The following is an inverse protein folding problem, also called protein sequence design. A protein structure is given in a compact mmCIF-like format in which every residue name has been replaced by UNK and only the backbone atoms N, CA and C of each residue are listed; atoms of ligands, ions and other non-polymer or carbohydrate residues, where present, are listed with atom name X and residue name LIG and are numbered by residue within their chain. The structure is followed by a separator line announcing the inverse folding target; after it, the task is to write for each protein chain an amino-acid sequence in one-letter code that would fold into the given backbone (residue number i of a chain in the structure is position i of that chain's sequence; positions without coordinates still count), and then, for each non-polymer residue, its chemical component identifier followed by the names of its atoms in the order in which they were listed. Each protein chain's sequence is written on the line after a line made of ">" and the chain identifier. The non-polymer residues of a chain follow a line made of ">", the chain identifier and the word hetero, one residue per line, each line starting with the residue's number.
data_IF_175873635931
#
_entry.id   IF_175873635931
#
_cell.length_a   1.000
_cell.length_b   1.000
_cell.length_c   1.000
_cell.angle_alpha   90.00
_cell.angle_beta   90.00
_cell.angle_gamma   90.00
#
_symmetry.space_group_name_H-M   'P 1'
#
loop_
_entity.id
_entity.type
_entity.pdbx_description
1 polymer ?
#
# COMPACT_ATOMS: atom_id res chain seq x y z
N UNK A 1 28.34 30.76 -26.46
CA UNK A 1 28.58 29.30 -27.22
C UNK A 1 27.63 28.47 -26.98
N UNK A 2 27.85 26.98 -26.99
CA UNK A 2 27.25 25.91 -26.49
C UNK A 2 27.51 25.59 -25.05
N UNK A 3 28.47 26.39 -24.21
CA UNK A 3 29.22 25.76 -22.84
C UNK A 3 28.22 26.64 -22.16
N UNK A 4 27.40 28.04 -23.06
CA UNK A 4 27.24 29.31 -22.22
C UNK A 4 25.75 29.01 -21.97
N UNK A 5 24.95 27.95 -23.35
CA UNK A 5 23.68 27.73 -23.60
C UNK A 5 23.37 26.50 -22.13
N UNK A 6 24.06 25.54 -22.43
CA UNK A 6 24.26 24.56 -21.73
C UNK A 6 23.60 24.90 -19.79
N UNK A 7 25.15 25.84 -19.62
CA UNK A 7 24.80 26.51 -18.35
C UNK A 7 23.47 27.10 -18.08
N UNK A 8 23.18 27.75 -18.96
CA UNK A 8 21.66 28.61 -18.75
C UNK A 8 20.91 27.50 -18.72
N UNK A 9 20.73 27.11 -19.35
CA UNK A 9 19.44 25.28 -18.82
C UNK A 9 19.88 25.09 -18.27
N UNK A 10 21.05 24.29 -17.28
CA UNK A 10 20.72 23.98 -16.36
C UNK A 10 20.94 24.54 -14.94
N UNK A 11 21.19 26.42 -15.25
CA UNK A 11 20.52 27.37 -14.25
C UNK A 11 18.67 27.17 -14.55
N UNK A 12 18.26 27.53 -15.56
CA UNK A 12 16.86 27.58 -15.65
C UNK A 12 16.09 26.34 -15.36
N UNK A 13 16.56 24.91 -15.40
CA UNK A 13 16.07 23.69 -14.55
C UNK A 13 16.33 23.49 -13.00
N UNK A 14 16.93 24.35 -12.78
CA UNK A 14 17.23 24.65 -11.09
C UNK A 14 16.07 25.03 -10.39
N UNK A 15 15.71 26.31 -11.52
CA UNK A 15 14.81 27.41 -10.70
C UNK A 15 13.38 26.72 -10.62
N UNK A 16 12.73 27.18 -9.26
CA UNK A 16 11.38 26.66 -9.04
C UNK A 16 10.31 27.54 -9.59
N UNK A 17 9.90 26.80 -10.67
CA UNK A 17 8.76 27.71 -10.75
C UNK A 17 7.48 28.59 -9.82
N UNK A 18 7.41 27.58 -8.94
CA UNK A 18 7.00 27.95 -7.90
C UNK A 18 7.03 27.94 -6.35
N UNK A 19 7.76 29.05 -6.06
CA UNK A 19 8.94 29.36 -4.99
C UNK A 19 7.99 29.04 -3.53
N UNK A 20 6.72 29.39 -3.70
CA UNK A 20 6.12 29.51 -2.18
C UNK A 20 5.40 28.01 -2.20
N UNK A 21 5.36 27.06 -3.11
CA UNK A 21 4.83 25.41 -2.71
C UNK A 21 5.65 25.24 -1.31
N UNK A 22 7.00 25.28 -1.36
CA UNK A 22 7.87 24.82 0.05
C UNK A 22 7.35 25.28 1.51
N UNK A 23 6.52 26.50 1.15
CA UNK A 23 6.14 26.77 2.29
C UNK A 23 4.87 26.69 2.34
N UNK A 24 4.06 26.28 1.74
CA UNK A 24 2.41 25.83 1.64
C UNK A 24 2.36 24.74 1.71
N UNK A 25 3.53 23.75 1.58
CA UNK A 25 2.93 22.20 1.95
C UNK A 25 2.60 21.97 3.63
N UNK A 26 1.82 21.94 3.89
CA UNK A 26 1.27 21.01 5.00
C UNK A 26 1.99 19.61 5.01
N UNK A 27 3.34 19.54 5.84
CA UNK A 27 3.68 17.69 5.52
C UNK A 27 2.18 16.58 5.72
N UNK A 28 2.50 15.97 4.49
CA UNK A 28 1.35 15.19 4.62
C UNK A 28 1.84 14.15 5.52
N UNK A 29 1.20 13.95 6.57
CA UNK A 29 2.16 13.13 7.87
C UNK A 29 0.68 11.99 7.49
N UNK A 30 1.35 10.82 7.15
CA UNK A 30 0.35 9.50 7.48
C UNK A 30 0.47 9.09 8.09
N UNK A 31 -0.73 8.70 8.95
CA UNK A 31 -1.06 8.80 10.06
C UNK A 31 -1.37 7.00 9.73
N UNK A 32 -0.64 5.53 10.09
CA UNK A 32 -0.94 4.20 10.33
C UNK A 32 -1.68 3.76 10.80
N UNK A 33 -3.13 3.18 9.50
CA UNK A 33 -4.31 2.60 10.45
C UNK A 33 -3.97 1.43 11.26
N UNK A 34 -2.46 0.68 10.96
CA UNK A 34 -2.03 -0.54 11.39
C UNK A 34 -0.77 -0.50 11.82
N UNK A 35 -0.48 -0.83 13.67
CA UNK A 35 0.50 -0.90 14.07
C UNK A 35 1.12 -2.57 13.82
N UNK A 36 2.68 -2.49 13.34
CA UNK A 36 3.08 -3.61 13.95
C UNK A 36 4.21 -4.15 14.04
N UNK A 37 4.54 -4.60 15.34
CA UNK A 37 5.65 -4.89 15.87
C UNK A 37 6.21 -6.52 15.87
N UNK A 38 7.44 -6.67 16.19
CA UNK A 38 8.11 -7.80 15.80
C UNK A 38 8.49 -8.36 17.74
N UNK A 39 7.61 -9.03 18.17
CA UNK A 39 7.66 -9.67 19.62
C UNK A 39 7.98 -11.17 19.98
N UNK A 40 9.47 -10.87 20.25
CA UNK A 40 10.46 -12.63 20.26
C UNK A 40 10.47 -13.46 18.85
N UNK A 41 9.37 -14.36 18.79
CA UNK A 41 8.58 -14.97 17.07
C UNK A 41 7.70 -15.15 16.68
N UNK A 42 6.87 -13.28 17.30
CA UNK A 42 5.74 -13.46 16.79
C UNK A 42 5.33 -12.04 16.34
N UNK A 43 4.50 -12.00 15.95
CA UNK A 43 4.01 -10.26 15.34
C UNK A 43 2.90 -9.77 15.84
N UNK A 44 3.18 -9.03 16.78
CA UNK A 44 2.19 -8.15 17.22
C UNK A 44 1.33 -7.17 16.23
N UNK A 45 0.14 -7.31 16.04
CA UNK A 45 -0.63 -6.75 14.71
C UNK A 45 -1.39 -5.66 15.78
N UNK A 46 -1.71 -4.40 15.87
CA UNK A 46 -2.64 -3.72 16.16
C UNK A 46 -3.58 -2.22 15.77
N UNK A 47 -4.47 -2.49 15.85
CA UNK A 47 -5.12 -1.22 14.99
C UNK A 47 -5.24 0.22 15.35
N UNK A 48 -4.25 1.00 14.69
CA UNK A 48 -4.57 2.38 15.11
C UNK A 48 -5.71 3.37 15.26
N UNK A 49 -6.28 2.92 16.95
CA UNK A 49 -7.55 4.18 16.73
C UNK A 49 -7.86 5.47 17.08
N UNK A 50 -6.28 5.80 16.56
CA UNK A 50 -6.43 7.61 16.84
C UNK A 50 -7.60 8.34 17.51
N UNK A 51 -7.16 8.01 18.98
CA UNK A 51 -8.42 8.44 20.04
C UNK A 51 -9.80 8.30 19.59
N UNK A 52 -10.24 7.00 19.46
CA UNK A 52 -11.51 6.39 19.39
C UNK A 52 -11.62 5.92 21.24
N UNK A 53 -12.52 6.43 21.57
CA UNK A 53 -12.48 6.23 23.26
C UNK A 53 -13.17 4.68 23.43
N UNK A 54 -13.55 3.80 24.21
CA UNK A 54 -13.59 2.94 24.08
C UNK A 54 -15.06 3.38 23.92
N UNK A 55 -16.08 2.57 23.14
CA UNK A 55 -17.68 2.76 22.83
C UNK A 55 -18.13 1.82 23.94
N UNK A 56 -19.23 2.59 24.95
CA UNK A 56 -20.01 1.75 25.43
C UNK A 56 -21.15 1.98 26.07
N UNK A 57 -22.23 1.53 26.25
CA UNK A 57 -23.73 1.97 26.47
C UNK A 57 -23.50 2.20 27.85
N UNK A 58 -24.49 3.39 27.97
CA UNK A 58 -24.84 4.03 29.13
C UNK A 58 -25.39 3.05 30.15
N UNK A 59 -25.30 2.61 31.10
CA UNK A 59 -26.16 2.02 32.18
C UNK A 59 -27.61 2.37 32.41
N UNK A 60 -27.25 3.56 32.55
CA UNK A 60 -28.79 4.14 32.41
C UNK A 60 -29.92 4.31 31.39
N UNK A 61 -29.73 4.02 30.13
CA UNK A 61 -30.12 3.09 29.60
C UNK A 61 -30.04 1.37 29.02
N UNK A 62 -29.77 0.95 29.71
CA UNK A 62 -30.15 -0.68 29.98
C UNK A 62 -31.01 -0.63 31.31
N UNK A 63 -30.87 0.12 32.67
CA UNK A 63 -31.66 0.24 33.03
C UNK A 63 -33.46 0.39 33.23
N UNK A 64 -33.38 1.56 32.32
CA UNK A 64 -34.44 2.06 31.97
C UNK A 64 -35.45 1.22 30.73
N UNK A 65 -34.69 0.17 29.88
CA UNK A 65 -34.92 -1.05 28.90
C UNK A 65 -35.39 -1.92 29.98
N UNK A 66 -35.31 -1.88 30.98
CA UNK A 66 -36.07 -2.76 31.90
C UNK A 66 -36.33 -2.34 32.96
N UNK A 67 -36.91 -1.53 33.16
CA UNK A 67 -37.76 -0.76 34.31
C UNK A 67 -39.39 -1.09 33.62
N UNK A 68 -39.83 -1.49 34.84
CA UNK A 68 -41.36 -2.05 34.62
C UNK A 68 -42.48 -1.10 34.33
N UNK A 69 -42.39 0.27 34.92
CA UNK A 69 -42.88 1.56 34.99
C UNK A 69 -43.14 1.84 33.50
N UNK A 70 -42.09 1.40 32.85
CA UNK A 70 -42.39 2.57 31.37
C UNK A 70 -43.43 1.89 30.47
N UNK A 71 -43.88 2.95 29.72
CA UNK A 71 -45.26 2.68 28.25
C UNK A 71 -44.36 1.91 27.90
N UNK A 72 -44.97 1.20 27.47
CA UNK A 72 -45.07 -0.14 25.88
C UNK A 72 -44.05 0.84 25.03
N UNK A 73 -44.68 1.68 24.38
CA UNK A 73 -43.85 2.69 23.38
C UNK A 73 -42.53 2.99 23.62
N UNK A 74 -42.39 3.28 24.92
CA UNK A 74 -40.95 4.39 25.23
C UNK A 74 -39.87 3.03 25.48
N UNK A 75 -40.34 1.81 25.87
CA UNK A 75 -39.54 0.39 25.72
C UNK A 75 -39.07 -0.31 24.17
N UNK A 76 -40.13 -0.02 23.92
CA UNK A 76 -39.91 -0.66 22.68
C UNK A 76 -38.88 0.75 22.18
N UNK A 77 -38.58 1.56 22.09
CA UNK A 77 -38.16 2.58 21.32
C UNK A 77 -36.53 2.62 22.06
N UNK A 78 -36.40 2.62 23.52
CA UNK A 78 -35.46 2.38 24.02
C UNK A 78 -34.67 1.31 23.60
N UNK A 79 -35.08 0.37 23.39
CA UNK A 79 -34.60 -1.42 23.21
C UNK A 79 -34.17 -0.99 21.63
N UNK A 80 -35.36 -0.62 20.65
CA UNK A 80 -34.37 -0.23 19.32
C UNK A 80 -33.19 0.51 19.37
N UNK A 81 -32.89 1.79 20.00
CA UNK A 81 -31.76 2.31 20.28
C UNK A 81 -30.44 1.68 20.61
N UNK A 82 -30.93 1.12 21.55
CA UNK A 82 -29.74 0.32 22.71
C UNK A 82 -29.18 -1.17 21.05
N UNK A 83 -30.08 -1.69 20.53
CA UNK A 83 -29.79 -2.81 19.77
C UNK A 83 -28.79 -2.08 18.38
N UNK A 84 -29.35 -1.04 17.67
CA UNK A 84 -28.73 0.41 17.26
C UNK A 84 -27.25 -0.09 17.48
N UNK A 85 -27.07 0.77 18.49
CA UNK A 85 -25.84 1.09 19.27
C UNK A 85 -25.14 -0.01 19.12
N UNK A 86 -26.01 -0.91 19.82
CA UNK A 86 -24.57 -2.30 20.02
C UNK A 86 -24.21 -3.01 18.67
N UNK A 87 -25.06 -3.03 17.41
CA UNK A 87 -24.87 -3.13 16.19
C UNK A 87 -23.62 -2.20 15.26
N UNK A 88 -23.54 -1.08 15.94
CA UNK A 88 -22.83 -0.12 15.58
C UNK A 88 -21.25 -0.51 16.17
N UNK A 89 -21.64 -0.98 17.83
CA UNK A 89 -19.93 -1.12 18.07
C UNK A 89 -19.49 -2.50 17.54
N UNK A 90 -20.58 -3.31 17.78
CA UNK A 90 -20.09 -4.59 16.45
C UNK A 90 -19.60 -4.11 15.43
N UNK A 91 -20.51 -3.67 14.96
CA UNK A 91 -19.41 -2.96 13.12
C UNK A 91 -18.61 -2.71 13.43
N UNK A 92 -17.90 -1.69 14.50
CA UNK A 92 -16.79 -1.02 14.35
C UNK A 92 -15.34 -2.53 14.92
N UNK A 93 -15.94 -3.42 15.61
CA UNK A 93 -14.68 -4.19 16.15
C UNK A 93 -14.99 -5.34 15.40
N UNK A 94 -15.79 -5.54 14.23
CA UNK A 94 -15.54 -6.35 13.16
C UNK A 94 -15.06 -5.61 12.21
N UNK A 95 -14.37 -4.58 11.70
CA UNK A 95 -13.42 -3.62 11.13
C UNK A 95 -12.57 -4.03 11.55
N UNK A 96 -12.23 -3.86 12.46
CA UNK A 96 -10.91 -3.93 13.38
C UNK A 96 -10.21 -5.14 13.15
N UNK A 97 -10.99 -6.20 13.92
CA UNK A 97 -10.58 -7.74 13.28
C UNK A 97 -10.37 -7.76 11.93
N UNK A 98 -10.98 -7.70 11.32
CA UNK A 98 -10.77 -7.83 9.37
C UNK A 98 -9.74 -7.01 9.09
N UNK A 99 -9.30 -6.03 9.61
CA UNK A 99 -7.74 -5.38 9.04
C UNK A 99 -7.15 -6.26 9.79
N UNK A 100 -6.73 -6.64 11.09
CA UNK A 100 -5.76 -7.07 12.24
C UNK A 100 -5.53 -8.82 11.09
N UNK A 101 -6.57 -9.34 10.61
CA UNK A 101 -6.80 -10.43 9.77
C UNK A 101 -6.27 -10.36 8.43
N UNK A 102 -6.33 -8.86 8.19
CA UNK A 102 -6.15 -9.26 6.27
C UNK A 102 -4.13 -8.64 6.57
N UNK A 103 -3.66 -8.16 7.88
CA UNK A 103 -2.06 -7.83 8.21
C UNK A 103 -1.67 -8.90 8.65
N UNK A 104 -2.34 -9.86 9.57
CA UNK A 104 -1.78 -11.14 9.43
C UNK A 104 -1.49 -11.68 8.26
N UNK A 105 -2.50 -12.17 7.57
CA UNK A 105 -2.33 -13.36 6.28
C UNK A 105 -1.48 -12.31 5.28
N UNK A 106 -1.07 -11.44 5.35
CA UNK A 106 0.11 -10.89 4.50
C UNK A 106 1.30 -11.02 5.38
N UNK A 107 1.25 -10.83 5.98
CA UNK A 107 3.28 -10.97 6.90
C UNK A 107 2.95 -12.39 6.30
N UNK A 108 2.29 -13.85 6.75
CA UNK A 108 2.25 -15.19 6.17
C UNK A 108 2.32 -15.26 5.03
N UNK A 109 2.04 -14.30 4.03
CA UNK A 109 2.56 -14.81 3.03
C UNK A 109 3.73 -14.00 2.10
N UNK A 110 4.50 -13.41 2.84
CA UNK A 110 5.38 -12.46 2.83
C UNK A 110 6.90 -12.40 3.80
N UNK A 111 6.97 -13.72 4.15
CA UNK A 111 7.52 -13.80 5.12
C UNK A 111 9.01 -13.20 5.11
N UNK A 112 9.74 -13.73 3.83
CA UNK A 112 11.02 -12.75 3.57
C UNK A 112 10.66 -11.81 3.72
N UNK A 113 9.90 -10.52 3.29
CA UNK A 113 9.62 -8.92 3.50
C UNK A 113 10.09 -8.94 4.98
N UNK A 114 9.04 -9.63 5.19
CA UNK A 114 8.86 -9.47 7.14
C UNK A 114 10.20 -9.67 7.57
N UNK A 115 11.06 -10.80 7.02
CA UNK A 115 12.54 -11.11 7.64
C UNK A 115 13.48 -9.77 7.56
N UNK A 116 13.04 -9.10 6.44
CA UNK A 116 14.24 -7.69 6.87
C UNK A 116 14.61 -7.79 4.98
N UNK A 117 14.82 -8.76 4.42
CA UNK A 117 14.38 -8.65 2.46
C UNK A 117 13.72 -7.68 1.82
N UNK A 118 13.71 -6.67 1.83
CA UNK A 118 12.53 -5.63 1.59
C UNK A 118 12.40 -5.58 -0.07
N UNK A 119 13.39 -6.24 -0.12
CA UNK A 119 13.84 -6.51 -2.11
C UNK A 119 12.63 -7.22 -2.25
N UNK A 120 12.43 -8.64 -1.72
CA UNK A 120 11.87 -9.61 -1.71
C UNK A 120 10.23 -9.55 -1.57
N UNK A 121 9.51 -9.25 -2.99
CA UNK A 121 8.01 -9.84 -2.03
C UNK A 121 7.64 -11.08 -3.47
N UNK A 122 6.37 -12.03 -2.34
CA UNK A 122 6.23 -13.08 -3.32
C UNK A 122 4.96 -12.32 -3.76
N UNK A 123 4.58 -12.61 -5.21
CA UNK A 123 3.06 -12.42 -6.10
C UNK A 123 2.07 -12.25 -5.13
N UNK A 124 0.92 -11.39 -4.97
CA UNK A 124 -0.05 -12.14 -3.96
C UNK A 124 -1.41 -11.13 -3.70
N UNK A 125 -2.23 -12.23 -4.36
CA UNK A 125 -3.59 -11.39 -4.62
C UNK A 125 -4.24 -11.12 -3.57
N UNK A 126 -5.40 -10.44 -3.92
CA UNK A 126 -6.82 -10.06 -2.78
C UNK A 126 -7.35 -11.22 -2.63
N UNK A 127 -7.65 -12.26 -4.17
CA UNK A 127 -8.10 -13.43 -3.39
C UNK A 127 -7.26 -14.37 -2.76
N UNK A 128 -6.67 -14.82 -2.93
CA UNK A 128 -5.74 -15.28 -1.80
C UNK A 128 -6.10 -15.35 -0.35
N UNK A 129 -6.02 -13.78 -0.15
CA UNK A 129 -6.09 -13.14 1.14
C UNK A 129 -7.54 -13.50 1.62
N UNK A 130 -8.48 -12.89 0.46
CA UNK A 130 -10.07 -13.60 0.83
C UNK A 130 -9.68 -15.17 1.03
N UNK A 131 -9.56 -16.13 0.16
CA UNK A 131 -9.96 -17.39 0.20
C UNK A 131 -9.16 -17.65 2.12
N UNK A 132 -8.13 -17.29 2.28
CA UNK A 132 -7.01 -18.12 3.45
C UNK A 132 -8.19 -17.19 4.74
N UNK A 133 -8.73 -16.19 4.89
CA UNK A 133 -9.87 -15.80 6.06
C UNK A 133 -11.32 -15.76 5.52
N UNK A 134 -11.68 -16.67 4.64
CA UNK A 134 -12.38 -16.82 4.34
C UNK A 134 -14.09 -15.73 4.43
N UNK A 135 -13.62 -14.77 3.87
CA UNK A 135 -14.13 -13.70 3.53
C UNK A 135 -13.96 -13.12 1.74
N UNK A 136 -15.40 -12.34 1.50
CA UNK A 136 -15.42 -11.44 0.16
C UNK A 136 -14.18 -10.55 -0.15
N UNK A 137 -13.64 -10.97 -1.70
CA UNK A 137 -12.86 -10.00 -1.95
C UNK A 137 -13.06 -8.61 -2.29
N UNK A 138 -14.21 -8.23 -2.16
CA UNK A 138 -14.59 -6.86 -2.12
C UNK A 138 -14.57 -6.46 -0.69
N UNK A 139 -14.62 -6.95 0.15
CA UNK A 139 -14.56 -6.48 1.82
C UNK A 139 -12.71 -6.76 1.84
N UNK A 140 -11.83 -7.23 1.38
CA UNK A 140 -10.50 -7.36 1.29
C UNK A 140 -10.04 -5.85 0.75
N UNK A 141 -10.87 -6.25 -0.63
CA UNK A 141 -10.27 -4.52 -1.04
C UNK A 141 -10.72 -3.21 -0.49
N UNK A 142 -11.69 -3.06 -0.08
CA UNK A 142 -12.25 -1.69 1.08
C UNK A 142 -11.39 -1.78 2.10
N UNK A 143 -10.94 -2.81 2.82
CA UNK A 143 -10.23 -3.36 3.79
C UNK A 143 -8.68 -2.79 3.93
N UNK A 144 -8.37 -2.89 2.39
CA UNK A 144 -7.02 -2.79 2.24
C UNK A 144 -6.55 -0.61 1.25
N UNK A 145 -7.61 -0.71 0.94
CA UNK A 145 -7.58 0.52 -0.17
C UNK A 145 -7.20 1.58 0.46
N UNK A 146 -6.02 2.77 0.54
CA UNK A 146 -5.82 3.59 0.96
C UNK A 146 -5.68 3.40 2.43
N UNK A 147 -4.83 2.22 2.93
CA UNK A 147 -4.64 2.04 4.36
C UNK A 147 -3.75 1.85 4.50
N UNK A 148 -2.54 1.79 5.70
CA UNK A 148 -1.51 2.34 5.71
C UNK A 148 -1.10 1.37 7.33
N UNK A 149 0.08 0.35 6.97
CA UNK A 149 1.00 -0.36 8.15
C UNK A 149 1.89 0.51 8.37
N UNK A 150 2.58 0.42 9.87
CA UNK A 150 3.48 1.35 10.37
C UNK A 150 4.59 -0.22 10.59
N UNK A 151 5.42 -0.29 9.91
CA UNK A 151 6.02 -1.67 10.25
C UNK A 151 7.73 -1.26 11.17
N UNK A 152 8.56 -2.25 11.56
CA UNK A 152 9.42 -1.70 11.51
C UNK A 152 10.55 -1.35 10.13
N UNK A 153 10.38 -1.62 8.92
CA UNK A 153 10.72 -0.92 8.14
C UNK A 153 10.25 0.42 7.71
N UNK A 154 9.71 1.23 8.23
CA UNK A 154 8.64 1.84 7.80
C UNK A 154 7.23 1.92 7.22
N UNK A 155 6.32 3.18 7.27
CA UNK A 155 4.82 2.79 7.00
C UNK A 155 4.61 2.86 5.29
N UNK A 156 3.96 1.70 5.17
CA UNK A 156 3.89 1.13 3.76
C UNK A 156 1.94 1.23 3.61
N UNK A 157 1.59 1.55 2.41
CA UNK A 157 0.28 1.19 1.70
C UNK A 157 0.42 -0.23 1.70
N UNK A 158 -1.09 -0.81 2.28
CA UNK A 158 -1.07 -2.16 2.66
C UNK A 158 -1.90 -2.65 1.24
N UNK A 159 -1.73 -2.01 -0.14
CA UNK A 159 -1.61 -2.45 -1.37
C UNK A 159 0.07 -2.48 -1.90
N UNK A 160 0.64 -2.21 -1.36
CA UNK A 160 1.84 -2.32 -1.40
C UNK A 160 3.12 -3.75 -1.94
N UNK A 161 1.76 -4.23 -0.48
CA UNK A 161 2.44 -5.96 -0.02
C UNK A 161 1.29 -6.94 -1.38
N UNK A 162 0.70 -6.26 -2.24
CA UNK A 162 -0.13 -6.85 -3.32
C UNK A 162 0.06 -6.84 -4.56
N UNK A 163 0.75 -7.55 -5.21
CA UNK A 163 1.27 -7.97 -6.28
C UNK A 163 0.98 -8.51 -7.51
N UNK A 164 0.27 -8.11 -8.41
CA UNK A 164 0.70 -8.80 -9.68
C UNK A 164 1.53 -10.02 -9.97
N UNK A 165 1.25 -11.22 -10.14
CA UNK A 165 2.36 -11.80 -10.86
C UNK A 165 2.90 -12.06 -12.37
N UNK A 166 4.03 -12.34 -13.31
CA UNK A 166 4.45 -12.59 -13.97
C UNK A 166 5.01 -13.57 -14.12
N UNK A 167 4.38 -14.85 -15.32
CA UNK A 167 5.51 -15.22 -15.27
C UNK A 167 6.12 -15.64 -16.60
N UNK A 168 7.41 -15.68 -15.90
CA UNK A 168 8.57 -15.60 -17.21
C UNK A 168 8.92 -16.89 -18.33
N UNK A 169 9.82 -16.82 -19.28
CA UNK A 169 9.27 -17.60 -20.03
C UNK A 169 10.31 -18.93 -19.70
N UNK A 170 11.27 -18.75 -18.44
CA UNK A 170 11.13 -20.16 -17.90
C UNK A 170 10.86 -20.88 -17.23
N UNK A 171 9.05 -20.53 -17.03
CA UNK A 171 8.08 -20.93 -16.05
C UNK A 171 7.95 -20.35 -14.37
N UNK A 172 9.06 -19.98 -13.96
CA UNK A 172 9.22 -18.86 -12.92
C UNK A 172 8.10 -18.10 -12.34
N UNK A 173 7.55 -18.29 -11.92
CA UNK A 173 6.60 -17.09 -11.37
C UNK A 173 7.10 -15.82 -10.56
N UNK A 174 6.96 -14.35 -10.89
CA UNK A 174 7.48 -13.56 -10.16
C UNK A 174 6.53 -12.31 -9.72
N UNK A 175 6.84 -11.70 -8.63
CA UNK A 175 6.06 -9.93 -8.35
C UNK A 175 6.56 -9.26 -9.39
N UNK A 176 5.60 -8.68 -9.95
CA UNK A 176 5.66 -7.33 -11.01
C UNK A 176 6.42 -6.38 -10.67
N UNK A 177 6.78 -6.30 -8.94
CA UNK A 177 7.20 -5.06 -8.28
C UNK A 177 8.88 -5.44 -8.50
N UNK A 178 9.53 -6.73 -8.18
CA UNK A 178 10.83 -6.81 -8.52
C UNK A 178 11.35 -6.31 -9.92
N UNK A 179 10.52 -7.01 -11.15
CA UNK A 179 10.63 -6.52 -11.97
C UNK A 179 11.30 -5.76 -12.79
N UNK A 180 9.98 -4.46 -11.70
CA UNK A 180 9.46 -3.19 -11.89
C UNK A 180 11.60 -2.39 -11.45
N UNK A 181 11.65 -2.70 -10.30
CA UNK A 181 12.58 -2.33 -9.27
C UNK A 181 14.10 -2.37 -10.25
N UNK A 182 13.97 -3.64 -10.73
CA UNK A 182 15.30 -3.92 -11.47
C UNK A 182 15.38 -3.01 -12.81
N UNK A 183 14.49 -2.96 -13.14
CA UNK A 183 14.05 -2.00 -14.25
C UNK A 183 14.37 -0.27 -14.38
N UNK A 184 13.86 -0.20 -13.08
CA UNK A 184 14.21 0.99 -12.13
C UNK A 184 15.83 1.25 -11.94
N UNK A 185 16.49 0.48 -11.36
CA UNK A 185 17.79 0.27 -11.14
C UNK A 185 18.64 0.82 -12.52
N UNK A 186 18.33 -0.13 -13.24
CA UNK A 186 19.29 0.26 -14.51
C UNK A 186 18.70 1.02 -15.38
N UNK A 187 17.77 1.79 -15.82
CA UNK A 187 17.06 3.17 -16.28
C UNK A 187 17.98 4.33 -15.30
N UNK A 188 18.55 4.32 -14.13
CA UNK A 188 18.85 5.71 -13.49
C UNK A 188 20.83 5.53 -13.28
N UNK A 189 20.99 3.77 -13.78
CA UNK A 189 22.38 3.94 -14.29
C UNK A 189 22.80 4.01 -15.36
N UNK A 190 21.95 4.57 -16.26
CA UNK A 190 22.40 4.70 -17.95
C UNK A 190 22.88 6.10 -17.69
N UNK A 191 23.48 5.76 -19.05
CA UNK A 191 24.29 6.63 -19.50
C UNK A 191 22.97 8.20 -20.00
N UNK A 192 23.51 9.23 -19.72
CA UNK A 192 22.52 10.06 -19.82
C UNK A 192 22.59 10.62 -21.30
N UNK A 193 23.89 10.39 -21.73
CA UNK A 193 24.01 10.87 -23.30
C UNK A 193 24.51 9.73 -24.59
N UNK A 194 23.44 8.72 -24.02
CA UNK A 194 23.71 7.54 -24.59
C UNK A 194 22.33 6.44 -23.78
N UNK A 195 21.25 7.04 -23.68
CA UNK A 195 20.14 6.36 -22.88
C UNK A 195 19.58 5.10 -23.83
N UNK A 196 19.91 3.95 -22.56
CA UNK A 196 19.02 2.87 -23.57
C UNK A 196 17.95 2.60 -24.00
N UNK A 197 17.49 2.10 -25.34
CA UNK A 197 16.05 2.03 -25.36
C UNK A 197 15.79 0.39 -25.10
N UNK A 198 14.29 0.21 -25.61
CA UNK A 198 13.45 -0.62 -24.65
C UNK A 198 14.09 -2.01 -25.14
N UNK A 199 14.81 -1.76 -26.70
CA UNK A 199 15.41 -3.52 -27.04
C UNK A 199 16.93 -3.94 -25.74
N UNK A 200 17.15 -3.18 -25.83
CA UNK A 200 18.78 -3.09 -24.74
C UNK A 200 18.07 -3.04 -23.14
N UNK A 201 16.95 -2.37 -22.81
CA UNK A 201 16.69 -2.91 -21.50
C UNK A 201 15.66 -4.24 -21.34
N UNK A 202 15.30 -5.09 -22.60
CA UNK A 202 15.72 -6.30 -22.54
C UNK A 202 16.62 -7.12 -22.19
N UNK A 203 17.24 -6.84 -23.04
CA UNK A 203 18.54 -7.31 -22.86
C UNK A 203 19.50 -7.24 -21.28
N UNK A 204 19.68 -5.77 -20.84
CA UNK A 204 19.88 -5.65 -19.40
C UNK A 204 19.45 -6.49 -18.42
N UNK A 205 18.13 -6.64 -18.73
CA UNK A 205 16.86 -7.55 -17.85
C UNK A 205 17.39 -8.98 -18.08
N UNK A 206 17.82 -9.84 -19.22
CA UNK A 206 17.92 -10.99 -19.23
C UNK A 206 19.14 -11.31 -18.68
N UNK A 207 20.01 -10.68 -18.47
CA UNK A 207 21.38 -10.45 -18.16
C UNK A 207 20.94 -11.19 -16.25
N UNK A 208 20.20 -10.24 -15.65
CA UNK A 208 19.47 -10.47 -14.47
C UNK A 208 18.45 -12.03 -14.70
N UNK A 209 18.61 -12.54 -15.34
CA UNK A 209 17.38 -14.14 -15.60
C UNK A 209 15.76 -13.67 -15.82
N UNK A 210 15.47 -12.43 -16.19
CA UNK A 210 14.41 -11.68 -16.17
C UNK A 210 14.21 -11.51 -18.03
N UNK A 211 13.60 -12.57 -18.68
CA UNK A 211 13.12 -12.45 -20.03
C UNK A 211 12.15 -12.44 -20.08
N UNK A 212 11.42 -11.05 -20.33
CA UNK A 212 10.73 -10.78 -20.59
C UNK A 212 10.46 -9.91 -22.57
N UNK A 213 9.48 -9.62 -22.95
CA UNK A 213 8.74 -9.40 -24.19
C UNK A 213 9.06 -7.76 -24.17
N UNK A 214 9.74 -7.60 -25.01
CA UNK A 214 9.88 -5.82 -25.48
C UNK A 214 8.37 -4.66 -25.26
N UNK A 215 7.25 -5.48 -25.57
CA UNK A 215 6.19 -5.12 -25.44
C UNK A 215 6.22 -5.00 -23.43
N UNK A 216 6.34 -5.86 -23.05
CA UNK A 216 6.10 -5.85 -21.29
C UNK A 216 7.09 -4.82 -20.70
N UNK A 217 8.14 -4.83 -21.33
CA UNK A 217 9.22 -3.71 -20.41
C UNK A 217 9.01 -2.20 -21.01
N UNK A 218 8.38 -1.61 -22.20
CA UNK A 218 8.49 -0.67 -22.66
C UNK A 218 7.02 0.03 -21.73
N UNK A 219 5.93 -0.94 -21.50
CA UNK A 219 4.47 -1.11 -20.50
C UNK A 219 4.95 -0.43 -19.41
N UNK A 220 5.70 -1.69 -18.43
CA UNK A 220 6.35 -1.10 -17.22
C UNK A 220 6.81 0.18 -16.98
N UNK A 221 7.94 0.61 -17.70
CA UNK A 221 8.16 1.83 -17.84
C UNK A 221 8.10 2.91 -18.08
N UNK A 222 6.97 2.65 -18.83
CA UNK A 222 5.48 3.90 -19.11
C UNK A 222 4.86 3.86 -17.74
N UNK A 223 4.54 2.72 -17.16
CA UNK A 223 3.68 2.90 -15.73
C UNK A 223 5.02 3.35 -14.53
N UNK A 224 6.11 3.64 -14.81
CA UNK A 224 7.34 4.24 -13.37
C UNK A 224 7.16 5.53 -13.92
N UNK A 225 6.83 5.79 -15.27
CA UNK A 225 7.04 7.91 -15.52
C UNK A 225 7.94 7.84 -16.29
N UNK A 226 8.92 6.79 -17.02
CA UNK A 226 9.74 7.17 -17.41
C UNK A 226 9.86 7.33 -18.73
N UNK A 227 10.30 8.03 -19.61
CA UNK A 227 9.92 8.50 -20.95
C UNK A 227 10.57 7.44 -22.12
N UNK A 228 10.64 7.21 -23.10
CA UNK A 228 11.19 6.71 -24.32
C UNK A 228 12.79 7.71 -23.79
N UNK A 229 13.69 6.64 -24.28
CA UNK A 229 15.13 6.63 -24.86
C UNK A 229 15.53 8.35 -25.11
N UNK A 230 14.88 8.66 -26.69
CA UNK A 230 15.30 9.48 -26.94
C UNK A 230 14.82 10.78 -25.90
N UNK A 231 13.69 11.10 -25.42
CA UNK A 231 13.27 11.99 -24.51
C UNK A 231 14.26 12.37 -22.95
N UNK A 232 14.85 10.87 -22.92
CA UNK A 232 16.04 10.36 -21.66
C UNK A 232 17.16 11.05 -21.95
N UNK A 233 17.76 11.27 -23.04
CA UNK A 233 18.62 11.81 -23.83
C UNK A 233 19.10 13.61 -23.41
N UNK A 234 20.10 13.90 -22.51
CA UNK A 234 20.48 14.95 -22.27
C UNK A 234 21.40 15.38 -23.20
N UNK A 235 21.19 17.11 -23.61
CA UNK A 235 21.94 17.72 -24.61
C UNK A 235 23.60 18.18 -24.58
#
# INVERSE_FOLDING_TARGET
>A
GKIDLHNALEYITQLNPRPGEGYSDKFQTIIPDIIVREDEDDWVITTNDNGLPELRISKLYQEQADDVNLDSKAKTFIKNKIDSANWFIEAINQRRLTMVNVMRSIIEFQPEWFSGDMDFLRPLKLQDIAEKINMDISTISRSTRGKYADTPYGVFELKHFLSDSIKLEDGRILATFIIKRALEKIILKEDKNNPLNDDILVLELAKQNYNLARRTVAKYRDQMGFPVARLRKEV
#
